data_IF_117424213823
#
_entry.id   IF_117424213823
#
_cell.length_a   1.000
_cell.length_b   1.000
_cell.length_c   1.000
_cell.angle_alpha   90.00
_cell.angle_beta   90.00
_cell.angle_gamma   90.00
#
_symmetry.space_group_name_H-M   'P 1'
#
loop_
_entity.id
_entity.type
_entity.pdbx_description
1 polymer ?
#
# COMPACT_ATOMS: atom_id res chain seq x y z
N UNK A 1 -23.42 -21.12 -3.34
CA UNK A 1 -22.20 -21.31 -3.54
C UNK A 1 -21.01 -20.52 -3.42
N UNK A 2 -20.02 -20.66 -2.75
CA UNK A 2 -18.75 -19.67 -2.49
C UNK A 2 -17.94 -19.17 -3.36
N UNK A 3 -17.88 -17.99 -2.90
CA UNK A 3 -17.38 -16.67 -3.95
C UNK A 3 -16.06 -16.59 -3.80
N UNK A 4 -15.28 -16.12 -4.26
CA UNK A 4 -13.66 -15.75 -3.97
C UNK A 4 -13.21 -15.28 -5.35
N UNK A 5 -12.31 -13.77 -5.17
CA UNK A 5 -11.70 -13.15 -6.10
C UNK A 5 -10.67 -12.33 -5.80
N UNK A 6 -9.73 -11.68 -6.63
CA UNK A 6 -9.14 -10.41 -6.36
C UNK A 6 -9.53 -9.23 -6.86
N UNK A 7 -9.59 -8.30 -5.85
CA UNK A 7 -10.16 -6.81 -5.75
C UNK A 7 -8.88 -5.81 -5.86
N UNK A 8 -8.72 -5.91 -7.19
CA UNK A 8 -6.83 -4.83 -7.32
C UNK A 8 -7.02 -3.29 -7.44
N UNK A 9 -6.96 -2.70 -6.13
CA UNK A 9 -6.71 -1.07 -5.72
C UNK A 9 -5.60 -0.35 -7.07
N UNK A 10 -5.95 0.32 -7.44
CA UNK A 10 -5.41 1.12 -8.42
C UNK A 10 -5.38 3.16 -8.53
N UNK A 11 -4.34 3.86 -8.81
CA UNK A 11 -4.98 5.34 -8.55
C UNK A 11 -3.84 5.86 -8.48
N UNK A 12 -3.53 7.34 -8.37
CA UNK A 12 -2.61 7.93 -8.50
C UNK A 12 -1.84 8.19 -6.80
N UNK A 13 -1.14 8.16 -6.55
CA UNK A 13 -0.22 8.46 -5.30
C UNK A 13 -1.45 9.53 -4.59
N UNK A 14 -1.27 8.70 -3.38
CA UNK A 14 -1.96 10.08 -1.87
C UNK A 14 -3.84 10.26 -1.77
N UNK A 15 -4.07 8.78 -3.08
CA UNK A 15 -5.76 8.91 -3.35
C UNK A 15 -6.71 8.29 -2.13
N UNK A 16 -5.89 7.79 -1.12
CA UNK A 16 -6.57 6.43 -0.21
C UNK A 16 -6.78 4.96 -0.51
N UNK A 17 -5.76 4.74 -1.50
CA UNK A 17 -6.09 2.85 -1.71
C UNK A 17 -5.57 2.02 -0.08
N UNK A 18 -4.32 2.53 0.20
CA UNK A 18 -3.77 1.84 1.60
C UNK A 18 -4.93 1.94 2.44
N UNK A 19 -5.61 3.55 2.58
CA UNK A 19 -6.71 3.54 3.75
C UNK A 19 -7.67 2.68 3.53
N UNK A 20 -8.24 2.46 2.30
CA UNK A 20 -9.35 1.72 1.87
C UNK A 20 -9.04 0.28 2.30
N UNK A 21 -8.24 -0.10 1.90
CA UNK A 21 -7.79 -1.46 2.33
C UNK A 21 -7.56 -1.86 3.79
N UNK A 22 -6.88 -1.29 4.10
CA UNK A 22 -6.71 -0.98 5.89
C UNK A 22 -8.85 -1.14 6.80
N UNK A 23 -9.24 -0.19 5.80
CA UNK A 23 -10.77 -0.67 6.75
C UNK A 23 -11.65 -1.00 6.10
N UNK A 24 -11.50 -2.08 4.83
CA UNK A 24 -11.82 -3.18 4.55
C UNK A 24 -11.52 -4.64 5.54
N UNK A 25 -10.23 -4.11 5.48
CA UNK A 25 -9.36 -5.64 6.23
C UNK A 25 -9.80 -5.63 7.71
N UNK A 26 -9.72 -4.72 8.36
CA UNK A 26 -9.98 -4.04 9.95
C UNK A 26 -8.89 -4.33 10.58
N UNK A 27 -7.54 -4.67 9.78
CA UNK A 27 -6.66 -4.30 10.30
C UNK A 27 -4.96 -3.21 9.61
N UNK A 28 -4.49 -2.74 10.41
CA UNK A 28 -3.35 -2.25 9.35
C UNK A 28 -2.11 -2.64 8.55
N UNK A 29 -2.31 -3.26 7.38
CA UNK A 29 -1.50 -4.04 7.02
C UNK A 29 -0.76 -3.17 5.99
N UNK A 30 -1.10 -1.80 5.24
CA UNK A 30 -0.21 -0.97 4.48
C UNK A 30 -0.21 0.29 5.36
N UNK A 31 0.90 0.50 4.94
CA UNK A 31 1.42 2.29 5.79
C UNK A 31 0.54 3.48 5.03
N UNK A 32 0.55 4.23 6.03
CA UNK A 32 -0.68 5.53 5.19
C UNK A 32 0.34 6.65 5.72
N UNK A 33 0.72 7.09 4.55
CA UNK A 33 1.79 8.31 5.00
C UNK A 33 0.99 9.75 3.71
N UNK A 34 1.42 10.81 3.79
CA UNK A 34 0.97 12.56 2.87
C UNK A 34 2.30 11.64 1.68
N UNK A 35 3.19 11.34 1.88
CA UNK A 35 4.13 11.04 0.58
C UNK A 35 3.98 10.19 -0.10
N UNK A 36 4.32 10.58 -1.53
CA UNK A 36 4.43 9.60 -2.68
C UNK A 36 5.59 8.47 -2.59
N UNK A 37 5.09 7.50 -2.82
CA UNK A 37 5.53 5.88 -2.66
C UNK A 37 5.96 5.68 -1.64
N UNK A 38 4.44 5.72 -0.62
CA UNK A 38 4.33 5.15 1.08
C UNK A 38 4.03 3.82 0.53
N UNK A 39 3.48 3.63 -0.20
CA UNK A 39 2.96 1.69 -0.58
C UNK A 39 4.96 1.60 -2.23
N UNK A 40 5.13 0.93 -1.76
CA UNK A 40 6.43 -0.03 -2.91
C UNK A 40 6.07 -1.02 -3.47
N UNK A 41 5.63 -1.81 -2.56
CA UNK A 41 4.99 -3.45 -2.81
C UNK A 41 3.22 -3.45 -2.99
N UNK A 42 3.66 -4.20 -3.49
CA UNK A 42 1.90 -5.11 -3.63
C UNK A 42 1.66 -6.13 -2.74
N UNK A 43 0.62 -5.18 -2.11
CA UNK A 43 0.03 -6.26 -0.34
C UNK A 43 -1.48 -6.73 -0.52
N UNK A 44 -1.25 -7.93 -0.02
CA UNK A 44 -2.77 -8.81 -0.04
C UNK A 44 -3.04 -8.45 1.21
N UNK A 45 -3.97 -7.82 1.18
CA UNK A 45 -5.35 -8.16 2.40
C UNK A 45 -6.49 -9.49 2.44
N UNK A 46 -6.33 -9.91 3.14
CA UNK A 46 -7.93 -11.31 2.72
C UNK A 46 -8.86 -11.10 3.82
N UNK A 47 -10.07 -10.59 2.93
CA UNK A 47 -11.43 -10.81 3.76
C UNK A 47 -12.22 -12.18 3.87
N UNK A 48 -12.21 -12.87 4.67
CA UNK A 48 -13.13 -14.19 4.44
C UNK A 48 -14.20 -14.29 5.23
N UNK A 49 -15.55 -14.79 4.74
CA UNK A 49 -16.55 -14.85 5.61
C UNK A 49 -16.95 -16.32 4.98
N UNK A 50 -18.31 -16.85 5.62
CA UNK A 50 -18.65 -17.58 5.52
C UNK A 50 -19.03 -18.39 4.23
N UNK A 51 -19.46 -17.75 3.57
CA UNK A 51 -19.97 -18.43 1.76
C UNK A 51 -18.60 -17.28 0.60
N UNK A 52 -17.75 -16.45 1.29
CA UNK A 52 -17.14 -15.54 0.13
C UNK A 52 -15.42 -15.48 0.71
N UNK A 53 -14.69 -15.24 -0.17
CA UNK A 53 -13.48 -14.81 0.11
C UNK A 53 -13.05 -13.63 -0.50
N UNK A 54 -13.01 -12.28 -0.18
CA UNK A 54 -12.02 -11.29 -0.89
C UNK A 54 -10.44 -10.63 -0.61
N UNK A 55 -9.37 -11.17 -2.22
CA UNK A 55 -8.06 -10.62 -1.70
C UNK A 55 -8.22 -9.41 -2.72
N UNK A 56 -7.73 -8.27 -1.39
CA UNK A 56 -7.59 -6.80 -1.97
C UNK A 56 -6.34 -6.74 -2.13
N UNK A 57 -6.02 -6.23 -2.88
CA UNK A 57 -4.62 -5.92 -3.36
C UNK A 57 -4.42 -4.27 -3.13
N UNK A 58 -3.40 -3.89 -2.38
CA UNK A 58 -3.33 -2.56 -2.29
C UNK A 58 -1.42 -2.43 -3.36
N UNK A 59 -1.80 -1.14 -3.99
CA UNK A 59 -0.86 -1.25 -5.31
C UNK A 59 0.09 0.36 -4.77
N UNK A 60 1.08 0.02 -5.28
CA UNK A 60 1.69 1.37 -5.61
C UNK A 60 1.08 2.74 -6.27
N UNK A 61 1.25 3.86 -5.69
CA UNK A 61 0.45 4.79 -6.77
C UNK A 61 0.92 4.65 -8.05
N UNK A 62 0.31 4.83 -9.35
CA UNK A 62 1.00 5.12 -10.59
C UNK A 62 1.42 6.42 -10.53
N UNK A 63 3.16 6.17 -11.45
CA UNK A 63 4.29 7.34 -11.53
C UNK A 63 4.58 6.96 -12.71
N UNK A 64 5.17 8.22 -13.34
CA UNK A 64 5.94 8.11 -14.60
C UNK A 64 7.64 7.29 -13.87
N UNK A 65 7.77 6.48 -14.00
CA UNK A 65 9.21 5.76 -13.20
C UNK A 65 10.35 6.84 -13.80
N UNK A 66 11.56 6.85 -13.05
CA UNK A 66 12.83 7.49 -13.25
C UNK A 66 13.71 6.90 -13.31
N UNK A 67 13.63 5.99 -12.27
CA UNK A 67 14.62 5.07 -11.98
C UNK A 67 14.74 3.19 -11.72
N UNK A 68 15.30 2.49 -11.52
CA UNK A 68 14.84 1.16 -11.69
C UNK A 68 13.82 0.81 -10.59
N UNK A 69 13.92 1.48 -9.03
CA UNK A 69 12.82 0.62 -8.26
C UNK A 69 11.55 1.36 -8.42
N UNK A 70 11.53 2.46 -9.01
CA UNK A 70 10.07 3.18 -9.40
C UNK A 70 9.01 2.10 -10.97
N UNK A 71 10.15 1.88 -11.97
CA UNK A 71 9.89 1.09 -12.48
C UNK A 71 9.42 -0.65 -11.84
N UNK A 72 9.92 -1.16 -11.14
CA UNK A 72 9.73 -2.23 -10.44
C UNK A 72 7.85 -2.02 -9.90
N UNK A 73 8.13 -1.03 -9.30
CA UNK A 73 6.41 -0.35 -8.55
C UNK A 73 5.52 -0.41 -9.87
N UNK A 74 6.11 0.00 -10.56
CA UNK A 74 4.92 0.33 -12.02
C UNK A 74 4.62 -1.32 -12.13
N UNK A 75 6.11 -2.25 -12.51
CA UNK A 75 5.44 -3.87 -12.51
C UNK A 75 4.13 -4.62 -11.67
N UNK A 76 4.53 -4.17 -10.31
CA UNK A 76 3.14 -4.53 -9.48
C UNK A 76 1.90 -3.86 -10.36
N UNK A 77 1.60 -2.70 -10.45
CA UNK A 77 0.75 -2.04 -10.89
C UNK A 77 -0.06 -3.32 -11.89
N UNK A 78 1.29 -3.14 -13.52
CA UNK A 78 0.57 -4.28 -14.85
C UNK A 78 -0.03 -5.05 -14.15
N UNK A 79 0.60 -6.18 -13.10
CA UNK A 79 0.25 -7.60 -12.56
C UNK A 79 -1.07 -7.25 -12.18
N UNK A 80 -1.39 -6.18 -11.38
CA UNK A 80 -2.45 -6.24 -10.51
C UNK A 80 -3.81 -5.87 -11.72
N UNK A 81 -3.43 -5.53 -12.96
CA UNK A 81 -4.55 -5.68 -14.51
C UNK A 81 -4.25 -7.02 -14.73
N UNK A 82 -3.49 -7.75 -14.58
CA UNK A 82 -3.68 -9.02 -15.03
C UNK A 82 -4.60 -9.77 -14.58
N UNK A 83 -4.43 -10.23 -13.40
CA UNK A 83 -5.38 -10.89 -12.45
C UNK A 83 -6.54 -10.27 -11.65
N UNK A 84 -6.87 -9.18 -12.36
CA UNK A 84 -7.96 -8.95 -11.26
C UNK A 84 -9.12 -9.09 -12.12
N UNK A 85 -9.84 -9.87 -10.97
CA UNK A 85 -11.30 -9.83 -11.00
C UNK A 85 -12.46 -9.21 -11.03
N UNK A 86 -12.40 -8.29 -10.17
CA UNK A 86 -12.60 -6.60 -9.93
C UNK A 86 -11.15 -5.71 -10.03
N UNK A 87 -11.69 -4.67 -10.49
CA UNK A 87 -10.66 -3.47 -10.47
C UNK A 87 -11.41 -2.09 -9.70
N UNK A 88 -10.93 -1.66 -8.57
CA UNK A 88 -10.79 -0.68 -7.95
C UNK A 88 -10.22 0.62 -8.73
N UNK A 89 -11.08 1.18 -9.41
CA UNK A 89 -10.22 2.90 -9.92
C UNK A 89 -10.69 3.96 -8.65
N UNK A 90 -9.41 4.68 -7.79
CA UNK A 90 -9.50 5.39 -6.82
C UNK A 90 -9.00 6.97 -7.34
N UNK A 91 -9.76 7.94 -7.29
CA UNK A 91 -9.37 8.98 -7.91
C UNK A 91 -10.03 9.78 -6.59
N UNK A 92 -9.31 10.88 -5.93
CA UNK A 92 -9.85 11.93 -5.12
C UNK A 92 -10.51 12.77 -5.61
N UNK A 93 -11.59 13.54 -4.91
CA UNK A 93 -12.19 14.77 -5.18
C UNK A 93 -10.90 15.90 -6.23
N UNK A 94 -11.69 16.30 -6.91
CA UNK A 94 -10.98 17.48 -7.76
C UNK A 94 -9.92 17.11 -8.89
N UNK A 95 -9.64 15.79 -8.83
CA UNK A 95 -8.59 15.12 -9.43
C UNK A 95 -9.60 14.36 -10.71
N UNK A 96 -8.87 14.90 -12.28
CA UNK A 96 -9.08 15.17 -13.49
C UNK A 96 -8.07 14.07 -14.25
N UNK A 97 -7.34 13.09 -13.77
CA UNK A 97 -6.24 12.55 -14.83
C UNK A 97 -5.65 11.37 -14.19
N UNK A 98 -5.42 10.72 -14.43
CA UNK A 98 -4.35 9.96 -14.30
C UNK A 98 -3.46 9.71 -14.91
N UNK A 99 -2.11 10.15 -13.60
CA UNK A 99 -0.50 10.38 -14.24
C UNK A 99 -0.05 9.41 -15.56
N UNK A 100 -0.69 8.37 -16.07
CA UNK A 100 -0.45 7.60 -16.89
C UNK A 100 -1.80 7.68 -17.81
N UNK A 101 -1.26 7.85 -18.82
CA UNK A 101 -2.84 7.36 -19.60
C UNK A 101 -2.60 5.69 -20.51
N UNK A 102 -1.57 5.63 -20.18
CA UNK A 102 -1.38 3.68 -20.94
C UNK A 102 -2.23 3.33 -19.75
N UNK A 103 -2.22 3.37 -18.51
CA UNK A 103 -2.70 2.70 -17.70
C UNK A 103 -4.28 3.00 -17.65
N UNK A 104 -4.73 5.01 -17.78
CA UNK A 104 -5.89 4.88 -18.24
C UNK A 104 -6.80 4.12 -19.16
N UNK A 105 -5.89 4.13 -20.33
CA UNK A 105 -6.94 3.38 -22.02
C UNK A 105 -6.75 2.04 -21.48
N UNK A 106 -5.78 1.18 -20.31
CA UNK A 106 -6.23 -0.30 -20.37
C UNK A 106 -7.41 -0.02 -19.31
N UNK A 107 -7.32 0.99 -18.24
CA UNK A 107 -9.25 0.66 -17.79
C UNK A 107 -10.06 1.00 -18.35
N UNK A 108 -10.42 1.58 -19.25
CA UNK A 108 -11.53 1.26 -20.34
C UNK A 108 -11.81 -0.35 -21.52
N UNK A 109 -10.24 -0.48 -21.14
CA UNK A 109 -10.15 -2.03 -22.29
C UNK A 109 -10.84 -3.20 -21.36
N UNK A 110 -10.52 -3.03 -19.74
CA UNK A 110 -10.85 -4.23 -19.21
C UNK A 110 -12.15 -4.62 -19.56
N UNK A 111 -12.51 -6.48 -19.39
CA UNK A 111 -13.68 -6.36 -19.31
C UNK A 111 -14.17 -7.02 -17.53
N UNK A 112 -13.65 -7.29 -16.83
CA UNK A 112 -14.00 -7.20 -15.44
C UNK A 112 -14.54 -6.02 -15.24
N UNK A 113 -15.40 -6.55 -14.11
CA UNK A 113 -16.33 -5.01 -13.13
C UNK A 113 -15.31 -3.81 -12.90
N UNK A 114 -15.43 -2.76 -13.18
CA UNK A 114 -14.41 -1.56 -13.08
C UNK A 114 -15.55 -0.50 -11.63
N UNK A 115 -14.97 -0.67 -10.38
CA UNK A 115 -15.55 0.42 -9.87
C UNK A 115 -14.54 1.37 -9.42
N UNK A 116 -15.19 2.80 -9.86
CA UNK A 116 -14.62 3.86 -10.01
C UNK A 116 -15.30 4.47 -8.60
N UNK A 117 -13.60 4.76 -7.26
CA UNK A 117 -14.12 5.40 -6.00
C UNK A 117 -13.80 6.52 -6.19
N UNK A 118 -14.33 7.95 -6.19
CA UNK A 118 -14.36 9.01 -5.69
C UNK A 118 -13.94 8.97 -4.29
N UNK A 119 -12.83 9.37 -4.18
CA UNK A 119 -12.27 9.54 -2.32
C UNK A 119 -12.53 10.95 -1.56
N UNK A 120 -12.13 10.76 -0.33
CA UNK A 120 -12.21 12.18 0.34
C UNK A 120 -13.58 13.14 0.11
N UNK A 121 -14.62 12.75 -0.34
CA UNK A 121 -15.72 13.80 -0.64
C UNK A 121 -16.01 14.30 0.86
N UNK A 122 -15.64 13.92 1.94
CA UNK A 122 -16.00 14.70 3.14
C UNK A 122 -14.77 15.80 3.45
N UNK A 123 -14.15 16.45 2.28
CA UNK A 123 -13.51 17.43 1.93
C UNK A 123 -13.91 18.47 0.94
N UNK A 124 -15.00 18.25 0.39
CA UNK A 124 -15.89 18.94 -0.58
C UNK A 124 -17.33 19.02 -0.59
N UNK A 125 -17.78 19.60 -1.65
CA UNK A 125 -19.24 20.15 -1.52
C UNK A 125 -19.72 19.37 -2.18
N UNK A 126 -21.24 19.19 -2.16
CA UNK A 126 -21.99 18.74 -2.85
C UNK A 126 -21.96 19.06 -4.76
N UNK A 127 -21.77 20.01 -5.12
CA UNK A 127 -21.90 20.89 -6.43
C UNK A 127 -20.38 19.98 -7.10
N UNK A 128 -19.42 20.42 -6.49
CA UNK A 128 -18.09 20.01 -6.79
C UNK A 128 -17.78 18.69 -6.79
N UNK A 129 -18.67 17.45 -5.94
CA UNK A 129 -18.78 16.05 -5.81
C UNK A 129 -19.62 15.79 -7.36
N UNK A 130 -20.74 16.16 -7.64
CA UNK A 130 -21.71 16.14 -8.62
C UNK A 130 -21.07 16.25 -10.21
N UNK A 131 -20.24 17.63 -10.30
CA UNK A 131 -19.69 17.59 -11.38
C UNK A 131 -18.50 16.62 -11.55
N UNK A 132 -17.95 15.96 -10.62
CA UNK A 132 -17.19 15.49 -10.59
C UNK A 132 -17.71 13.86 -11.01
N UNK A 133 -18.40 13.47 -10.71
CA UNK A 133 -19.55 12.06 -11.27
C UNK A 133 -19.58 12.56 -12.31
N UNK A 134 -20.14 13.25 -13.05
CA UNK A 134 -20.60 13.82 -14.25
C UNK A 134 -19.45 13.35 -14.97
N UNK A 135 -18.00 13.87 -14.99
CA UNK A 135 -17.32 13.77 -15.59
C UNK A 135 -16.81 12.73 -15.60
N UNK A 136 -16.63 11.84 -15.01
CA UNK A 136 -16.18 10.28 -14.63
C UNK A 136 -16.87 9.36 -14.85
N UNK A 137 -18.23 9.43 -15.21
CA UNK A 137 -19.76 8.84 -15.78
C UNK A 137 -18.85 9.13 -17.72
N UNK A 138 -18.22 10.38 -17.99
CA UNK A 138 -18.52 10.47 -19.37
C UNK A 138 -17.02 9.88 -19.77
N UNK A 139 -15.91 10.00 -19.03
CA UNK A 139 -14.65 9.30 -19.05
C UNK A 139 -14.16 7.68 -19.31
N UNK A 140 -15.45 7.25 -17.87
CA UNK A 140 -15.20 5.86 -17.50
C UNK A 140 -16.71 5.46 -17.80
N UNK A 141 -17.25 4.99 -18.70
CA UNK A 141 -18.75 4.74 -18.66
C UNK A 141 -19.17 3.47 -18.31
N UNK A 142 -18.03 2.83 -18.45
CA UNK A 142 -18.17 1.36 -17.63
C UNK A 142 -18.15 0.95 -16.34
N UNK A 143 -17.80 2.23 -16.11
CA UNK A 143 -17.63 1.93 -14.45
C UNK A 143 -18.73 2.17 -13.44
N UNK A 144 -18.87 1.77 -12.71
CA UNK A 144 -19.96 1.64 -11.56
C UNK A 144 -19.16 3.34 -10.32
N UNK A 145 -19.79 3.70 -10.26
CA UNK A 145 -19.26 5.15 -9.71
C UNK A 145 -19.73 5.02 -8.03
N UNK A 146 -18.69 5.10 -7.28
CA UNK A 146 -19.24 5.56 -5.65
C UNK A 146 -18.37 6.71 -5.13
N UNK A 147 -18.82 7.81 -4.18
CA UNK A 147 -18.44 8.71 -4.07
C UNK A 147 -18.41 8.10 -2.13
N UNK A 148 -17.12 8.16 -1.88
CA UNK A 148 -16.58 7.66 -0.49
C UNK A 148 -15.99 8.55 0.47
N UNK A 149 -15.52 8.41 1.39
CA UNK A 149 -14.78 8.85 2.69
C UNK A 149 -14.30 7.25 3.02
N UNK A 150 -12.82 7.33 2.44
CA UNK A 150 -12.40 5.67 3.48
C UNK A 150 -11.74 6.23 4.57
N UNK A 151 -11.37 7.25 5.11
CA UNK A 151 -10.60 8.03 6.00
C UNK A 151 -12.30 7.55 7.68
N UNK A 152 -13.35 8.24 7.04
CA UNK A 152 -14.55 8.48 7.66
C UNK A 152 -15.46 7.35 7.62
N UNK A 153 -15.51 6.54 6.71
CA UNK A 153 -15.62 4.73 6.77
C UNK A 153 -17.12 5.32 5.95
N UNK A 154 -17.14 6.62 5.50
CA UNK A 154 -18.36 6.89 4.48
C UNK A 154 -18.78 5.93 3.36
N UNK A 155 -19.47 5.05 2.85
CA UNK A 155 -20.23 4.61 1.82
C UNK A 155 -19.03 3.37 1.66
N UNK A 156 -18.47 2.85 2.54
CA UNK A 156 -17.22 1.56 2.23
C UNK A 156 -18.05 0.56 2.74
N UNK A 157 -19.15 0.36 3.11
CA UNK A 157 -19.69 -0.98 3.55
C UNK A 157 -20.54 -1.32 2.43
N UNK A 158 -21.12 -0.02 1.55
CA UNK A 158 -22.00 -0.61 0.03
C UNK A 158 -21.13 -0.66 -0.89
N UNK A 159 -20.04 -0.30 -1.05
CA UNK A 159 -19.19 -0.72 -1.97
C UNK A 159 -18.30 -2.08 -1.61
N UNK A 160 -17.62 -2.36 -0.36
CA UNK A 160 -17.97 -3.68 0.06
C UNK A 160 -19.16 -4.74 -0.50
N UNK A 161 -20.05 -4.56 0.26
CA UNK A 161 -21.47 -5.57 -0.50
C UNK A 161 -21.72 -5.63 -2.45
N UNK A 162 -21.42 -4.48 -2.86
CA UNK A 162 -21.03 -4.46 -3.87
C UNK A 162 -19.81 -5.46 -4.73
N UNK A 163 -18.54 -5.60 -4.30
CA UNK A 163 -17.92 -6.40 -4.70
C UNK A 163 -18.29 -8.23 -4.10
N UNK A 164 -18.55 -8.25 -2.80
CA UNK A 164 -18.80 -9.29 -2.68
C UNK A 164 -19.96 -10.25 -3.86
N UNK A 165 -21.09 -9.12 -4.31
CA UNK A 165 -22.45 -9.14 -5.67
C UNK A 165 -21.71 -9.39 -6.56
N UNK A 166 -20.15 -8.92 -6.98
CA UNK A 166 -19.39 -9.46 -8.19
C UNK A 166 -18.79 -10.52 -8.56
N UNK A 167 -18.25 -10.73 -7.08
CA UNK A 167 -17.05 -11.94 -7.11
C UNK A 167 -17.60 -13.17 -7.78
N UNK A 168 -17.16 -13.78 -8.74
CA UNK A 168 -17.35 -14.94 -9.08
C UNK A 168 -17.75 -15.97 -8.22
N UNK A 169 -17.92 -17.59 -8.75
CA UNK A 169 -18.24 -18.15 -8.48
C UNK A 169 -16.95 -19.02 -8.04
N UNK A 170 -16.05 -19.27 -7.12
CA UNK A 170 -14.73 -19.70 -6.74
C UNK A 170 -14.60 -20.05 -5.27
N UNK A 171 -13.27 -21.44 -5.01
CA UNK A 171 -13.19 -21.87 -3.80
C UNK A 171 -12.69 -20.99 -3.00
N UNK A 172 -11.93 -20.66 -2.02
CA UNK A 172 -11.31 -19.75 -1.26
C UNK A 172 -9.82 -20.12 -1.68
N UNK A 173 -9.26 -19.05 -2.26
CA UNK A 173 -7.85 -19.22 -2.44
C UNK A 173 -6.47 -19.56 -1.54
N UNK A 174 -6.92 -18.95 -0.21
CA UNK A 174 -6.09 -19.01 1.37
C UNK A 174 -6.79 -19.54 1.95
N UNK A 175 -6.21 -19.67 3.49
CA UNK A 175 -7.25 -20.28 4.35
C UNK A 175 -7.54 -19.24 4.94
N UNK A 176 -8.81 -19.58 6.04
CA UNK A 176 -9.84 -18.33 6.15
C UNK A 176 -9.14 -17.51 7.34
N UNK A 177 -8.68 -18.32 7.90
CA UNK A 177 -7.34 -17.53 9.02
C UNK A 177 -6.36 -16.33 8.51
N UNK A 178 -6.09 -16.40 7.44
CA UNK A 178 -5.13 -15.77 6.93
C UNK A 178 -5.69 -13.92 6.50
N UNK A 179 -4.92 -13.55 7.04
CA UNK A 179 -4.93 -12.08 6.90
C UNK A 179 -4.32 -11.36 5.72
N UNK A 180 -3.03 -11.97 5.13
CA UNK A 180 -1.83 -11.25 4.43
C UNK A 180 -1.23 -12.24 3.61
N UNK A 181 -0.30 -11.84 2.56
CA UNK A 181 0.28 -12.57 1.92
C UNK A 181 1.93 -12.50 2.45
N UNK A 182 2.41 -11.22 3.29
CA UNK A 182 3.24 -10.89 3.83
C UNK A 182 3.75 -11.66 5.02
N UNK A 183 5.13 -11.85 5.22
CA UNK A 183 5.47 -12.74 6.16
C UNK A 183 5.39 -11.41 7.32
N UNK A 184 5.60 -11.60 8.77
CA UNK A 184 5.62 -10.71 10.07
C UNK A 184 6.89 -9.69 9.61
N UNK A 185 8.34 -10.16 9.20
CA UNK A 185 9.51 -9.39 8.74
C UNK A 185 8.89 -7.88 8.00
N UNK A 186 8.06 -8.56 6.58
CA UNK A 186 7.60 -7.14 5.61
C UNK A 186 7.32 -6.15 6.86
N UNK A 187 5.96 -6.45 7.84
CA UNK A 187 5.23 -5.53 8.60
C UNK A 187 6.56 -4.44 9.47
N UNK A 188 7.17 -5.21 10.19
CA UNK A 188 8.50 -4.73 10.39
C UNK A 188 9.26 -3.75 9.74
N UNK A 189 9.44 -4.04 8.36
CA UNK A 189 10.20 -3.13 7.82
C UNK A 189 9.27 -1.82 7.28
N UNK A 190 7.82 -1.84 7.28
CA UNK A 190 7.23 -1.16 6.72
C UNK A 190 6.80 -0.10 8.00
N UNK A 191 6.90 -0.55 8.65
CA UNK A 191 6.65 0.07 10.21
C UNK A 191 7.91 1.15 10.58
N UNK A 192 9.35 0.37 10.56
CA UNK A 192 10.03 1.26 10.50
C UNK A 192 10.50 2.34 9.32
N UNK A 193 10.12 2.12 8.39
CA UNK A 193 9.83 2.60 6.98
C UNK A 193 8.96 3.62 7.33
N UNK A 194 7.53 3.99 7.71
CA UNK A 194 6.60 4.98 8.05
C UNK A 194 7.14 5.67 9.01
N UNK A 195 8.27 5.35 9.90
CA UNK A 195 8.28 6.11 10.36
C UNK A 195 9.57 7.26 9.69
N UNK A 196 10.15 6.72 9.00
CA UNK A 196 10.93 7.54 8.00
C UNK A 196 10.19 8.41 7.76
N UNK A 197 9.68 7.53 6.69
CA UNK A 197 8.89 8.83 6.31
C UNK A 197 8.19 9.81 6.72
N UNK A 198 7.83 9.70 7.87
CA UNK A 198 7.14 10.65 8.71
C UNK A 198 8.09 12.25 9.20
N UNK A 199 9.16 11.38 9.60
CA UNK A 199 10.13 12.61 10.35
C UNK A 199 10.97 13.09 10.01
N UNK A 200 11.39 12.45 8.34
CA UNK A 200 12.52 13.06 7.43
C UNK A 200 12.11 13.52 5.84
N UNK A 201 12.15 14.42 5.26
CA UNK A 201 12.01 15.40 4.41
C UNK A 201 13.13 15.00 3.16
N UNK A 202 12.37 16.15 1.92
CA UNK A 202 13.21 15.86 1.35
C UNK A 202 13.56 14.55 0.19
N UNK A 203 14.51 14.01 -0.07
CA UNK A 203 15.24 13.09 -0.87
C UNK A 203 15.03 11.72 0.51
N UNK A 204 15.34 11.99 1.80
CA UNK A 204 15.42 10.77 2.26
C UNK A 204 14.83 9.67 2.90
N UNK A 205 13.29 10.04 2.38
CA UNK A 205 12.70 9.13 2.65
C UNK A 205 12.44 8.22 1.60
N UNK A 206 12.81 8.90 0.24
CA UNK A 206 12.71 7.90 -0.64
C UNK A 206 14.07 7.20 -1.44
N UNK A 207 15.03 7.09 -0.49
CA UNK A 207 16.31 6.95 -0.49
C UNK A 207 16.49 5.84 0.58
N UNK A 208 15.83 5.35 1.56
CA UNK A 208 16.04 4.08 2.37
C UNK A 208 15.24 3.10 1.91
N UNK A 209 16.21 1.93 2.45
CA UNK A 209 15.26 0.55 2.33
C UNK A 209 15.44 0.01 3.89
N UNK A 210 14.40 -0.77 4.28
CA UNK A 210 14.59 -1.69 5.38
C UNK A 210 14.63 -2.96 5.48
N UNK A 211 15.65 -3.45 5.89
CA UNK A 211 15.77 -4.96 6.24
C UNK A 211 15.96 -5.57 7.13
N UNK A 212 15.21 -6.37 7.76
CA UNK A 212 15.08 -7.11 9.11
C UNK A 212 16.05 -8.43 9.02
N UNK A 213 17.39 -7.96 9.82
CA UNK A 213 18.51 -9.33 9.53
C UNK A 213 17.88 -10.40 10.30
N UNK A 214 17.23 -10.07 11.69
CA UNK A 214 16.94 -10.94 12.98
C UNK A 214 15.94 -10.62 13.31
N UNK A 215 15.09 -11.57 13.69
CA UNK A 215 13.53 -11.77 14.01
C UNK A 215 13.55 -13.44 15.03
N UNK A 216 13.34 -13.06 16.80
CA UNK A 216 13.37 -13.75 17.08
C UNK A 216 12.41 -13.86 18.22
N UNK A 217 11.33 -14.72 18.06
CA UNK A 217 10.09 -14.33 18.97
C UNK A 217 10.10 -15.32 19.95
N UNK A 218 10.11 -15.08 21.45
CA UNK A 218 9.75 -15.77 22.25
C UNK A 218 8.89 -15.41 23.14
N UNK A 219 8.36 -16.36 24.38
CA UNK A 219 7.21 -16.42 25.12
C UNK A 219 6.46 -14.59 25.66
N UNK A 220 7.46 -14.21 26.24
CA UNK A 220 7.17 -12.99 25.88
C UNK A 220 7.49 -11.76 25.48
N UNK A 221 8.91 -11.80 24.89
CA UNK A 221 9.37 -11.01 24.08
C UNK A 221 9.87 -11.09 22.54
N UNK A 222 9.71 -10.30 21.47
CA UNK A 222 10.13 -10.64 20.09
C UNK A 222 11.68 -9.65 20.21
N UNK A 223 12.70 -10.18 19.85
CA UNK A 223 13.95 -9.48 19.61
C UNK A 223 13.94 -9.33 17.83
N UNK A 224 13.80 -7.97 17.60
CA UNK A 224 14.42 -7.49 16.00
C UNK A 224 15.32 -6.76 16.26
N UNK A 225 16.34 -7.03 14.70
CA UNK A 225 17.48 -6.14 14.60
C UNK A 225 17.14 -5.55 13.03
N UNK A 226 16.90 -4.61 13.00
CA UNK A 226 16.90 -3.73 11.61
C UNK A 226 17.84 -3.15 10.95
N UNK A 227 18.39 -2.93 9.73
CA UNK A 227 19.49 -2.00 9.15
C UNK A 227 18.44 -1.48 7.82
N UNK A 228 18.64 -0.03 8.29
CA UNK A 228 18.00 1.25 7.20
C UNK A 228 19.24 1.08 6.48
N UNK A 229 19.01 1.37 5.05
CA UNK A 229 20.05 1.32 4.09
C UNK A 229 19.66 2.38 3.42
N UNK A 230 20.97 3.23 3.13
CA UNK A 230 21.02 4.52 2.36
C UNK A 230 22.24 4.50 1.63
N UNK A 231 21.83 5.47 0.58
CA UNK A 231 22.94 5.45 -1.02
C UNK A 231 23.73 5.91 -0.64
N UNK A 232 24.28 7.22 0.41
CA UNK A 232 25.34 7.93 0.45
C UNK A 232 25.77 8.09 2.16
N UNK A 233 26.81 8.25 2.63
CA UNK A 233 27.15 9.07 3.71
C UNK A 233 26.45 10.17 4.51
N UNK A 234 26.25 10.81 3.88
CA UNK A 234 25.51 12.14 4.31
C UNK A 234 24.12 11.91 4.09
N UNK A 235 23.21 11.02 3.93
CA UNK A 235 22.59 10.43 4.27
C UNK A 235 22.20 9.90 5.32
N UNK A 236 23.02 8.64 5.57
CA UNK A 236 23.57 8.16 6.76
C UNK A 236 23.81 9.30 8.25
N UNK A 237 24.39 10.14 7.87
CA UNK A 237 24.55 11.45 9.01
C UNK A 237 23.02 11.54 9.52
N UNK A 238 22.35 12.31 8.34
CA UNK A 238 20.96 12.50 8.51
C UNK A 238 19.64 11.84 9.53
N UNK A 239 20.32 10.61 8.30
CA UNK A 239 19.58 9.62 9.58
C UNK A 239 19.78 9.17 11.23
N UNK A 240 20.49 9.16 11.33
CA UNK A 240 21.23 9.12 12.64
C UNK A 240 21.12 10.53 13.48
N UNK A 241 20.97 11.62 12.82
CA UNK A 241 21.17 13.27 13.39
C UNK A 241 22.23 13.20 14.55
N UNK A 242 21.80 14.37 14.97
CA UNK A 242 23.25 14.34 16.33
C UNK A 242 23.07 14.02 17.54
N UNK A 243 24.33 13.26 17.51
CA UNK A 243 24.29 11.76 18.84
C UNK A 243 23.08 10.89 18.60
N UNK A 244 23.14 10.74 17.82
CA UNK A 244 21.91 9.91 17.38
C UNK A 244 20.39 9.66 17.93
N UNK A 245 20.10 10.71 18.23
CA UNK A 245 18.73 11.44 18.59
C UNK A 245 18.00 11.07 17.32
N UNK A 246 17.98 11.62 15.99
CA UNK A 246 16.67 10.81 15.71
C UNK A 246 16.36 10.02 15.12
N UNK A 247 17.39 9.13 14.89
CA UNK A 247 17.40 7.36 14.84
C UNK A 247 16.60 6.73 15.96
N UNK A 248 17.06 7.45 17.56
CA UNK A 248 16.18 6.97 18.47
C UNK A 248 14.64 7.27 18.39
N UNK A 249 14.25 8.41 18.12
CA UNK A 249 13.25 8.78 17.58
C UNK A 249 12.83 8.04 17.21
N UNK A 250 13.01 7.63 15.87
CA UNK A 250 12.43 6.44 14.78
C UNK A 250 12.18 5.04 15.47
N UNK A 251 13.51 4.65 16.33
CA UNK A 251 13.17 3.12 17.47
C UNK A 251 12.25 3.30 17.94
N UNK A 252 12.40 4.45 19.00
CA UNK A 252 10.84 4.32 19.62
C UNK A 252 9.49 4.25 19.37
N UNK A 253 9.10 5.13 18.38
CA UNK A 253 7.85 5.03 18.09
C UNK A 253 7.96 4.06 17.04
N UNK A 254 8.63 3.23 16.15
CA UNK A 254 8.78 1.97 15.51
C UNK A 254 8.11 0.54 16.44
N UNK A 255 9.20 0.79 17.62
CA UNK A 255 8.85 -0.65 19.02
C UNK A 255 7.20 -0.04 19.52
N UNK A 256 6.93 1.25 19.53
CA UNK A 256 5.86 1.30 20.31
C UNK A 256 4.33 0.81 19.29
N UNK A 257 4.65 0.96 17.82
CA UNK A 257 3.35 0.20 16.96
C UNK A 257 3.92 -0.72 16.51
N UNK A 258 5.00 -1.65 16.82
CA UNK A 258 5.10 -3.13 16.94
C UNK A 258 4.69 -3.77 17.75
N UNK A 259 4.86 -3.22 19.06
CA UNK A 259 4.03 -3.80 20.21
C UNK A 259 2.79 -3.49 19.72
N UNK A 260 2.25 -3.10 19.69
CA UNK A 260 0.77 -2.84 19.30
C UNK A 260 0.12 -4.03 18.50
N UNK A 261 1.33 -3.54 17.18
CA UNK A 261 0.80 -4.91 16.20
C UNK A 261 1.13 -6.73 16.18
N UNK A 262 2.40 -6.78 17.20
CA UNK A 262 2.45 -8.35 17.39
C UNK A 262 1.85 -8.67 19.05
N UNK A 263 1.07 -7.32 20.01
CA UNK A 263 0.53 -7.97 20.84
C UNK A 263 2.07 -7.85 22.30
N UNK A 264 3.32 -7.86 22.00
CA UNK A 264 3.77 -8.56 22.61
C UNK A 264 5.38 -7.34 22.76
N UNK A 265 6.01 -7.17 23.98
CA UNK A 265 7.30 -6.18 23.86
C UNK A 265 8.26 -6.56 23.09
N UNK A 266 8.48 -5.71 22.33
CA UNK A 266 9.70 -5.68 21.36
C UNK A 266 11.29 -5.10 22.15
N UNK A 267 11.91 -5.92 21.60
CA UNK A 267 13.64 -5.13 21.76
C UNK A 267 14.07 -4.75 20.25
N UNK A 268 13.96 -3.65 19.99
CA UNK A 268 14.10 -3.00 18.31
C UNK A 268 15.64 -2.76 18.70
N UNK A 269 16.31 -3.38 17.87
CA UNK A 269 17.77 -2.54 17.05
C UNK A 269 17.79 -2.24 15.92
N UNK A 270 18.59 -1.12 15.72
CA UNK A 270 18.31 -0.71 14.24
C UNK A 270 19.70 0.22 14.19
N UNK A 271 20.18 -0.24 12.85
CA UNK A 271 21.33 0.38 12.70
C UNK A 271 21.03 1.32 10.79
N UNK A 272 22.53 1.92 10.44
CA UNK A 272 22.17 2.66 9.40
C UNK A 272 23.15 1.76 8.87
N UNK A 273 23.39 1.41 7.52
CA UNK A 273 24.58 1.14 6.24
C UNK A 273 24.10 1.75 5.28
N UNK A 274 25.67 2.23 4.41
CA UNK A 274 25.54 2.26 3.19
C UNK A 274 25.23 1.28 2.39
N UNK A 275 24.50 1.70 1.03
CA UNK A 275 24.47 0.23 -0.47
C UNK A 275 24.07 1.51 -0.97
N UNK A 276 25.38 1.88 -1.56
CA UNK A 276 25.54 2.67 -2.85
C UNK A 276 24.40 2.17 -3.92
N UNK A 277 23.73 2.94 -4.73
CA UNK A 277 23.17 3.05 -6.32
C UNK A 277 22.08 1.99 -5.96
N UNK A 278 21.43 1.55 -4.61
CA UNK A 278 20.77 -0.18 -4.24
C UNK A 278 19.70 0.28 -5.27
N UNK A 279 18.70 1.44 -5.17
CA UNK A 279 17.53 1.76 -6.30
C UNK A 279 17.83 1.64 -7.59
N UNK A 280 18.76 1.34 -8.08
CA UNK A 280 19.23 1.20 -9.77
C UNK A 280 19.81 -0.17 -9.66
N UNK A 281 19.99 -1.03 -8.97
CA UNK A 281 20.60 -2.35 -9.15
C UNK A 281 20.11 -3.18 -8.65
N UNK A 282 19.73 -3.87 -9.86
CA UNK A 282 18.66 -5.14 -10.22
C UNK A 282 18.63 -6.36 -8.82
N UNK A 283 19.67 -6.97 -9.05
CA UNK A 283 20.39 -7.75 -7.74
C UNK A 283 19.54 -7.37 -6.27
N UNK A 284 19.78 -5.87 -5.93
CA UNK A 284 19.54 -5.87 -4.48
C UNK A 284 17.87 -5.48 -4.70
N UNK A 285 17.27 -5.02 -5.31
CA UNK A 285 16.09 -4.62 -5.56
C UNK A 285 15.24 -5.83 -5.46
N UNK A 286 15.83 -7.01 -6.32
CA UNK A 286 15.57 -8.64 -5.97
C UNK A 286 15.36 -9.08 -4.54
N UNK A 287 16.44 -8.74 -4.31
CA UNK A 287 16.46 -8.94 -2.51
C UNK A 287 15.87 -8.33 -1.72
N UNK A 288 15.13 -6.94 -2.14
CA UNK A 288 14.50 -6.97 -1.52
C UNK A 288 12.53 -6.72 -1.34
N UNK A 289 12.14 -7.73 -2.93
CA UNK A 289 11.18 -8.40 -3.07
C UNK A 289 10.58 -7.13 -3.75
N UNK A 290 11.48 -6.67 -4.97
CA UNK A 290 10.44 -5.95 -6.32
C UNK A 290 10.72 -6.27 -7.06
N UNK A 291 10.86 -7.87 -7.13
CA UNK A 291 10.58 -8.89 -8.36
C UNK A 291 9.28 -9.23 -8.86
N UNK A 292 8.96 -8.79 -9.86
CA UNK A 292 7.44 -9.79 -10.33
C UNK A 292 7.64 -10.91 -11.18
N UNK A 293 8.93 -11.47 -11.06
CA UNK A 293 8.65 -12.94 -11.79
C UNK A 293 9.85 -13.79 -10.85
#
# INVERSE_FOLDING_TARGET
MHKAGFVNIIGNPNVGKSTLMNAFVGEKLSIITSKAQTTRHRIFGIVSGDDFQVVFSDTPGIIKPSYALQASMMDFVKSAFEDADILIYMVEIGEKELKDEVFFNRINKLEVPVLLLINKVDTSDQSTLEEQVAYWKEKVPRAEIFPISALRNFQTEVVFNRIIELLPESPAFFPKDQLTDKPERFFVNEIIREKILLHYKEEIPYSVEVETESFADSETIIHIRSVIMVERESQKGIIIGHKGEALKRVGVEARTDLEKFFGKQIHLELFVKVNKDWRSNARQLRRFGYDTN
#
